data_IF_889731647565
#
_entry.id   IF_889731647565
#
_cell.length_a   1.000
_cell.length_b   1.000
_cell.length_c   1.000
_cell.angle_alpha   90.00
_cell.angle_beta   90.00
_cell.angle_gamma   90.00
#
_symmetry.space_group_name_H-M   'P 1'
#
loop_
_entity.id
_entity.type
_entity.pdbx_description
1 polymer ?
#
# COMPACT_ATOMS: atom_id res chain seq x y z
N UNK A 1 28.75 66.10 -41.56
CA UNK A 1 28.51 66.61 -39.74
C UNK A 1 29.09 65.27 -38.71
N UNK A 2 30.47 64.99 -38.43
CA UNK A 2 31.11 64.11 -37.92
C UNK A 2 30.87 64.10 -36.56
N UNK A 3 29.54 62.55 -36.37
CA UNK A 3 29.32 62.53 -34.94
C UNK A 3 30.37 61.76 -33.77
N UNK A 4 31.16 62.77 -33.00
CA UNK A 4 32.04 62.84 -32.06
C UNK A 4 31.53 61.46 -31.09
N UNK A 5 31.79 59.96 -31.36
CA UNK A 5 31.87 59.07 -30.43
C UNK A 5 32.68 59.47 -28.70
N UNK A 6 30.81 59.57 -27.86
CA UNK A 6 31.97 59.77 -26.45
C UNK A 6 32.07 58.38 -25.90
N UNK A 7 33.21 58.61 -25.69
CA UNK A 7 34.02 57.12 -25.02
C UNK A 7 34.19 56.80 -23.29
N UNK A 8 33.58 55.62 -23.12
CA UNK A 8 32.94 55.75 -21.15
C UNK A 8 34.30 55.93 -20.77
N UNK A 9 34.11 56.43 -19.39
CA UNK A 9 34.86 56.86 -18.54
C UNK A 9 35.17 55.60 -17.73
N UNK A 10 36.43 55.62 -17.79
CA UNK A 10 37.15 54.54 -16.23
C UNK A 10 36.12 54.98 -15.46
N UNK A 11 35.82 55.81 -14.81
CA UNK A 11 35.36 55.54 -13.47
C UNK A 11 33.88 55.14 -13.06
N UNK A 12 33.19 55.29 -14.58
CA UNK A 12 31.66 55.01 -14.73
C UNK A 12 32.01 53.28 -14.43
N UNK A 13 33.35 52.65 -15.31
CA UNK A 13 33.23 51.48 -15.41
C UNK A 13 33.19 50.87 -14.17
N UNK A 14 34.47 51.47 -13.25
CA UNK A 14 34.30 51.41 -11.93
C UNK A 14 33.49 51.07 -11.03
N UNK A 15 32.59 52.57 -11.18
CA UNK A 15 31.54 52.55 -10.12
C UNK A 15 30.20 51.33 -10.40
N UNK A 16 30.35 50.63 -11.79
CA UNK A 16 29.31 49.77 -12.13
C UNK A 16 29.85 48.42 -11.94
N UNK A 17 31.16 48.08 -11.92
CA UNK A 17 31.62 46.63 -11.08
C UNK A 17 31.33 46.93 -9.54
N UNK A 18 31.41 48.04 -8.54
CA UNK A 18 31.07 48.05 -7.17
C UNK A 18 29.68 47.87 -7.02
N UNK A 19 29.18 48.26 -8.09
CA UNK A 19 27.57 48.19 -7.76
C UNK A 19 27.01 46.99 -7.83
N UNK A 20 27.70 46.23 -8.71
CA UNK A 20 27.06 44.79 -9.52
C UNK A 20 27.56 43.82 -7.95
N UNK A 21 28.90 44.25 -7.44
CA UNK A 21 29.59 43.42 -6.21
C UNK A 21 28.44 43.75 -5.17
N UNK A 22 28.40 44.81 -4.81
CA UNK A 22 27.22 44.92 -3.15
C UNK A 22 26.13 44.01 -4.03
N UNK A 23 25.36 44.45 -4.68
CA UNK A 23 23.92 43.37 -5.03
C UNK A 23 24.36 41.37 -4.98
N UNK A 24 25.59 41.54 -5.78
CA UNK A 24 25.81 39.76 -5.91
C UNK A 24 26.31 39.52 -4.52
N UNK A 25 26.62 40.36 -3.63
CA UNK A 25 27.17 39.92 -2.21
C UNK A 25 25.63 39.67 -0.97
N UNK A 26 24.54 40.54 -1.52
CA UNK A 26 23.35 40.17 -1.16
C UNK A 26 22.61 39.16 -1.46
N UNK A 27 22.54 38.53 -3.15
CA UNK A 27 22.08 37.57 -3.51
C UNK A 27 22.88 36.25 -3.54
N UNK A 28 23.28 36.09 -3.73
CA UNK A 28 24.33 34.71 -3.57
C UNK A 28 23.19 34.19 -2.86
N UNK A 29 23.59 34.65 -1.40
CA UNK A 29 23.45 33.85 -0.27
C UNK A 29 21.20 33.42 0.01
N UNK A 30 20.91 34.64 -0.46
CA UNK A 30 19.38 33.62 -0.63
C UNK A 30 19.55 33.10 -2.09
N UNK A 31 19.97 33.06 -2.85
CA UNK A 31 20.04 32.17 -4.11
C UNK A 31 20.27 30.82 -3.82
N UNK A 32 21.27 30.65 -3.23
CA UNK A 32 21.53 29.63 -2.72
C UNK A 32 20.72 28.86 -1.66
N UNK A 33 20.29 29.26 -1.02
CA UNK A 33 19.21 28.86 -0.09
C UNK A 33 18.04 28.43 -0.72
N UNK A 34 17.28 29.34 -1.88
CA UNK A 34 16.34 28.73 -2.44
C UNK A 34 16.47 27.85 -3.29
N UNK A 35 17.88 27.57 -3.67
CA UNK A 35 17.69 26.36 -4.81
C UNK A 35 17.50 25.17 -3.89
N UNK A 36 18.58 24.61 -2.80
CA UNK A 36 18.57 23.78 -1.51
C UNK A 36 17.33 23.66 -1.51
N UNK A 37 15.91 24.37 -1.05
CA UNK A 37 14.89 24.27 -0.31
C UNK A 37 14.12 23.72 -1.66
N UNK A 38 14.41 24.36 -2.89
CA UNK A 38 13.87 23.58 -4.20
C UNK A 38 13.91 22.32 -4.75
N UNK A 39 15.56 22.05 -4.42
CA UNK A 39 15.67 20.72 -4.74
C UNK A 39 15.26 19.72 -3.76
N UNK A 40 15.15 20.13 -2.42
CA UNK A 40 14.44 18.62 -1.76
C UNK A 40 13.08 19.31 -1.59
N UNK A 41 12.35 19.93 -2.19
CA UNK A 41 10.83 19.60 -2.47
C UNK A 41 11.06 18.92 -3.92
N UNK A 42 11.02 18.99 -4.75
CA UNK A 42 11.45 18.41 -5.70
C UNK A 42 11.56 16.85 -5.43
N UNK A 43 12.69 16.80 -4.94
CA UNK A 43 12.84 15.30 -4.31
C UNK A 43 11.64 14.84 -3.59
N UNK A 44 11.19 15.32 -2.68
CA UNK A 44 9.88 15.00 -1.56
C UNK A 44 9.07 14.42 -3.06
N UNK A 45 8.26 15.72 -3.55
CA UNK A 45 7.13 14.83 -4.51
C UNK A 45 7.85 13.87 -5.53
N UNK A 46 8.82 13.67 -5.48
CA UNK A 46 9.68 12.36 -6.61
C UNK A 46 9.40 11.16 -5.90
N UNK A 47 9.44 11.14 -4.07
CA UNK A 47 9.34 10.42 -3.65
C UNK A 47 7.51 9.84 -3.27
N UNK A 48 6.71 11.36 -3.43
CA UNK A 48 5.52 10.58 -3.50
C UNK A 48 4.57 9.86 -4.43
N UNK A 49 5.70 9.89 -5.64
CA UNK A 49 4.99 10.07 -6.81
C UNK A 49 5.22 8.72 -7.02
N UNK A 50 6.72 8.24 -6.63
CA UNK A 50 6.83 6.78 -6.61
C UNK A 50 6.36 5.71 -5.46
N UNK A 51 6.08 5.98 -4.53
CA UNK A 51 5.32 5.96 -3.72
C UNK A 51 3.78 5.33 -3.95
N UNK A 52 2.98 6.46 -4.42
CA UNK A 52 1.71 6.27 -5.68
C UNK A 52 2.25 5.48 -6.82
N UNK A 53 3.14 5.01 -7.28
CA UNK A 53 3.39 4.46 -8.67
C UNK A 53 3.39 2.90 -8.16
N UNK A 54 4.41 2.98 -7.01
CA UNK A 54 4.31 1.35 -6.50
C UNK A 54 3.07 0.88 -6.06
N UNK A 55 2.00 0.91 -5.60
CA UNK A 55 0.60 0.56 -5.18
C UNK A 55 -0.39 0.71 -6.23
N UNK A 56 0.26 1.58 -7.08
CA UNK A 56 -1.03 1.74 -8.69
C UNK A 56 -0.28 0.34 -9.76
N UNK A 57 1.10 -0.25 -9.12
CA UNK A 57 1.84 -1.18 -9.94
C UNK A 57 1.35 -2.57 -9.56
N UNK A 58 1.29 -2.56 -8.37
CA UNK A 58 0.77 -4.08 -8.09
C UNK A 58 -0.55 -3.90 -8.06
N UNK A 59 -1.32 -3.30 -8.18
CA UNK A 59 -2.49 -3.60 -8.20
C UNK A 59 -3.15 -3.49 -9.72
N UNK A 60 -2.32 -3.08 -10.44
CA UNK A 60 -1.91 -3.22 -12.09
C UNK A 60 -1.51 -4.52 -12.32
N UNK A 61 -0.27 -5.43 -11.76
CA UNK A 61 0.21 -6.58 -11.96
C UNK A 61 -0.64 -7.92 -11.53
N UNK A 62 -1.98 -7.02 -10.11
CA UNK A 62 -2.81 -8.12 -9.83
C UNK A 62 -3.84 -8.49 -10.65
N UNK A 63 -4.25 -7.16 -11.80
CA UNK A 63 -5.05 -7.48 -13.00
C UNK A 63 -3.98 -7.94 -14.24
N UNK A 64 -3.65 -9.03 -13.84
CA UNK A 64 -3.03 -9.99 -15.40
C UNK A 64 -4.38 -11.03 -15.55
N UNK A 65 -4.65 -10.74 -16.63
CA UNK A 65 -6.12 -11.28 -17.21
C UNK A 65 -5.88 -12.49 -17.70
N UNK A 66 -4.81 -13.43 -17.67
CA UNK A 66 -4.33 -14.43 -17.82
C UNK A 66 -3.70 -14.82 -16.28
N UNK A 67 -3.22 -14.44 -15.54
CA UNK A 67 -2.98 -14.99 -14.31
C UNK A 67 -4.31 -15.37 -13.45
N UNK A 68 -5.35 -15.30 -13.91
CA UNK A 68 -6.67 -15.20 -13.71
C UNK A 68 -7.22 -17.00 -13.87
N UNK A 69 -6.77 -18.02 -12.80
CA UNK A 69 -7.63 -19.08 -13.32
C UNK A 69 -9.36 -18.94 -12.26
N UNK A 70 -9.45 -17.84 -12.15
CA UNK A 70 -10.26 -17.78 -11.52
C UNK A 70 -11.66 -16.93 -12.12
N UNK A 71 -12.61 -17.85 -12.64
CA UNK A 71 -13.85 -17.17 -13.19
C UNK A 71 -13.80 -16.36 -12.89
N UNK A 72 -14.74 -15.19 -14.11
CA UNK A 72 -15.61 -13.86 -13.48
C UNK A 72 -16.93 -13.83 -12.91
N UNK A 73 -16.88 -13.38 -12.00
CA UNK A 73 -18.33 -13.35 -10.90
C UNK A 73 -19.40 -13.82 -11.38
N UNK A 74 -19.50 -14.44 -12.59
CA UNK A 74 -21.07 -14.63 -13.54
C UNK A 74 -20.33 -15.66 -14.68
N UNK A 75 -19.01 -16.42 -14.05
CA UNK A 75 -19.08 -17.53 -15.83
C UNK A 75 -19.92 -18.17 -15.47
N UNK A 76 -20.88 -18.51 -16.41
CA UNK A 76 -22.13 -19.71 -16.50
C UNK A 76 -21.04 -20.76 -17.07
N UNK A 77 -19.84 -20.94 -16.99
CA UNK A 77 -19.32 -22.08 -17.24
C UNK A 77 -18.99 -22.82 -16.15
N UNK A 78 -18.57 -21.93 -15.05
CA UNK A 78 -18.49 -22.67 -13.43
C UNK A 78 -19.62 -22.49 -12.67
N UNK A 79 -19.65 -23.75 -12.14
CA UNK A 79 -20.79 -23.86 -11.35
C UNK A 79 -21.19 -23.23 -9.44
N UNK A 80 -19.85 -22.14 -9.39
CA UNK A 80 -20.02 -21.70 -8.34
C UNK A 80 -20.15 -20.06 -8.30
N UNK A 81 -21.25 -19.76 -7.68
CA UNK A 81 -21.38 -17.92 -7.46
C UNK A 81 -20.01 -17.54 -6.35
N UNK A 82 -19.32 -16.91 -6.87
CA UNK A 82 -18.62 -16.03 -6.28
C UNK A 82 -19.40 -15.69 -4.73
N UNK A 83 -18.52 -16.32 -3.75
CA UNK A 83 -19.06 -16.18 -2.61
C UNK A 83 -18.05 -14.64 -2.33
N UNK A 84 -18.59 -13.90 -0.99
CA UNK A 84 -18.24 -12.23 -0.80
C UNK A 84 -16.52 -12.60 0.17
N UNK A 85 -16.44 -13.67 0.39
CA UNK A 85 -14.61 -13.90 0.41
C UNK A 85 -13.78 -13.35 -1.06
N UNK A 86 -14.35 -13.93 -1.79
CA UNK A 86 -13.42 -14.44 -3.29
C UNK A 86 -13.67 -13.12 -3.77
N UNK A 87 -14.93 -12.24 -4.25
CA UNK A 87 -15.13 -11.01 -4.24
C UNK A 87 -14.31 -9.77 -3.89
N UNK A 88 -14.14 -10.10 -2.19
CA UNK A 88 -13.43 -8.97 -1.79
C UNK A 88 -11.90 -9.08 -2.15
N UNK A 89 -11.57 -10.65 -2.62
CA UNK A 89 -9.93 -10.78 -3.04
C UNK A 89 -9.73 -10.09 -4.26
N UNK A 90 -10.68 -10.32 -5.22
CA UNK A 90 -10.78 -9.65 -6.22
C UNK A 90 -10.94 -8.17 -6.43
N UNK A 91 -11.82 -7.67 -5.90
CA UNK A 91 -12.25 -6.19 -5.58
C UNK A 91 -11.90 -5.31 -5.07
N UNK A 92 -11.09 -6.10 -3.62
CA UNK A 92 -10.34 -5.41 -2.28
C UNK A 92 -9.18 -5.36 -3.20
N UNK A 93 -8.61 -5.71 -3.74
CA UNK A 93 -6.86 -5.87 -4.50
C UNK A 93 -6.43 -6.69 -3.50
N UNK A 94 -6.39 -8.00 -3.03
CA UNK A 94 -5.65 -8.73 -2.30
C UNK A 94 -5.38 -9.42 -3.28
N UNK A 95 -4.24 -9.34 -3.44
CA UNK A 95 -3.23 -10.46 -4.66
C UNK A 95 -3.26 -11.96 -3.94
N UNK A 96 -4.01 -12.55 -4.34
CA UNK A 96 -3.71 -13.96 -4.70
C UNK A 96 -2.53 -14.52 -4.31
N UNK A 97 -1.71 -14.31 -4.61
CA UNK A 97 0.06 -14.43 -4.04
C UNK A 97 0.16 -14.64 -2.73
N UNK A 98 -1.09 -13.58 -2.00
CA UNK A 98 -0.77 -13.33 -0.52
C UNK A 98 -2.23 -13.55 0.14
N UNK A 99 -2.98 -14.20 -0.48
CA UNK A 99 -4.60 -13.83 -0.05
C UNK A 99 -5.47 -15.23 -0.87
N UNK A 100 -6.08 -15.66 0.27
CA UNK A 100 -7.19 -17.05 -0.37
C UNK A 100 -8.24 -17.05 0.37
N UNK A 101 -9.15 -17.63 -0.70
CA UNK A 101 -10.12 -17.50 0.32
C UNK A 101 -10.19 -19.09 1.06
N UNK A 102 -10.81 -19.57 1.99
CA UNK A 102 -10.64 -20.33 3.41
C UNK A 102 -11.65 -19.86 4.20
N UNK A 103 -12.79 -21.26 4.25
CA UNK A 103 -13.52 -21.91 5.22
C UNK A 103 -12.86 -22.14 6.48
N UNK A 104 -13.65 -20.97 7.66
CA UNK A 104 -13.46 -20.89 9.44
C UNK A 104 -13.65 -22.69 9.01
N UNK A 105 -12.67 -23.48 10.38
CA UNK A 105 -12.89 -24.43 10.39
C UNK A 105 -13.59 -25.75 8.80
N UNK A 106 -12.93 -25.35 8.21
CA UNK A 106 -13.51 -26.08 6.65
C UNK A 106 -14.74 -26.06 6.46
N UNK A 107 -15.42 -25.03 7.22
CA UNK A 107 -16.69 -25.12 6.94
C UNK A 107 -17.57 -24.50 5.69
N UNK A 108 -18.12 -25.07 4.86
CA UNK A 108 -18.19 -23.96 3.60
C UNK A 108 -19.54 -23.18 3.86
N UNK A 109 -20.21 -23.14 5.29
CA UNK A 109 -21.41 -22.53 5.57
C UNK A 109 -20.63 -20.83 6.11
N UNK A 110 -18.98 -20.99 6.15
CA UNK A 110 -18.27 -19.69 7.08
C UNK A 110 -17.51 -19.84 6.01
N UNK A 111 -17.14 -18.79 4.69
CA UNK A 111 -16.33 -18.43 3.78
C UNK A 111 -15.55 -17.03 4.88
N UNK A 112 -14.40 -17.34 4.32
CA UNK A 112 -13.54 -16.48 5.02
C UNK A 112 -12.72 -15.99 4.63
N UNK A 113 -11.29 -15.03 4.85
CA UNK A 113 -10.01 -14.59 4.05
C UNK A 113 -8.99 -15.20 5.22
N UNK A 114 -7.86 -16.04 3.89
CA UNK A 114 -7.05 -15.76 4.87
C UNK A 114 -5.83 -15.63 4.42
N UNK A 115 -3.99 -15.50 4.80
CA UNK A 115 -2.89 -14.89 4.27
C UNK A 115 -2.62 -16.28 3.84
N UNK A 116 -2.07 -16.19 2.80
CA UNK A 116 -0.46 -17.68 2.23
C UNK A 116 0.37 -17.01 2.70
N UNK A 117 1.23 -18.12 3.28
CA UNK A 117 2.84 -18.45 3.64
C UNK A 117 2.95 -19.48 3.52
N UNK A 118 3.99 -20.27 3.96
CA UNK A 118 4.47 -21.29 3.77
C UNK A 118 4.66 -22.24 4.82
N UNK A 119 3.28 -23.32 4.32
CA UNK A 119 2.99 -23.80 5.58
C UNK A 119 3.70 -25.33 5.48
N UNK A 120 3.47 -26.37 6.80
CA UNK A 120 3.96 -27.43 6.92
C UNK A 120 2.92 -28.15 6.60
N UNK A 121 3.46 -29.49 5.73
CA UNK A 121 1.73 -30.05 5.14
C UNK A 121 1.44 -30.96 6.06
N UNK A 122 2.45 -31.68 6.93
CA UNK A 122 2.22 -32.20 8.66
C UNK A 122 2.21 -31.46 9.84
N UNK A 123 1.90 -31.84 10.96
CA UNK A 123 2.11 -31.87 12.40
C UNK A 123 3.69 -32.29 11.98
N UNK A 124 4.83 -31.87 11.81
CA UNK A 124 6.04 -32.04 12.79
C UNK A 124 7.28 -32.48 11.29
N UNK A 125 6.38 -32.06 10.03
CA UNK A 125 6.95 -31.68 9.02
C UNK A 125 8.23 -31.35 8.43
N UNK A 126 9.31 -31.34 7.86
CA UNK A 126 10.12 -30.73 7.26
C UNK A 126 9.63 -29.39 6.16
N UNK A 127 9.17 -30.23 5.39
CA UNK A 127 8.65 -29.42 3.77
C UNK A 127 7.51 -28.64 4.28
N UNK A 128 7.85 -27.37 3.40
CA UNK A 128 7.03 -26.68 3.71
C UNK A 128 6.17 -26.52 2.54
N UNK A 129 5.11 -26.30 1.92
CA UNK A 129 4.20 -25.54 0.72
C UNK A 129 3.63 -24.60 1.00
N UNK A 130 3.11 -23.89 -0.47
CA UNK A 130 2.26 -22.18 -0.33
C UNK A 130 1.10 -23.13 0.33
N UNK A 131 0.57 -22.44 1.32
CA UNK A 131 -1.00 -22.71 1.95
C UNK A 131 -1.44 -21.69 2.99
N UNK A 132 -2.75 -21.77 3.47
CA UNK A 132 -3.28 -20.75 4.32
C UNK A 132 -2.87 -20.57 5.76
N UNK A 133 -2.35 -19.75 6.05
CA UNK A 133 -1.58 -19.28 8.00
C UNK A 133 -2.51 -19.79 8.88
N UNK A 134 -4.04 -19.66 8.22
CA UNK A 134 -5.09 -19.30 9.61
C UNK A 134 -6.27 -18.15 8.82
N UNK A 135 -7.78 -18.65 8.98
CA UNK A 135 -8.43 -17.99 8.46
C UNK A 135 -8.38 -16.55 9.60
N UNK A 136 -8.25 -15.55 9.13
CA UNK A 136 -8.37 -14.19 10.02
C UNK A 136 -9.63 -13.19 9.50
N UNK A 137 -10.26 -13.31 8.47
CA UNK A 137 -11.49 -12.52 8.65
C UNK A 137 -12.92 -13.74 8.41
N UNK A 138 -14.01 -13.26 8.80
CA UNK A 138 -15.16 -14.56 8.17
C UNK A 138 -16.42 -13.82 9.00
N UNK A 139 -17.36 -14.01 8.34
CA UNK A 139 -18.68 -13.44 8.41
C UNK A 139 -19.52 -14.85 9.36
N UNK A 140 -19.87 -14.41 10.92
CA UNK A 140 -20.82 -14.80 11.23
C UNK A 140 -22.27 -14.37 11.04
N UNK A 141 -22.55 -15.93 10.30
CA UNK A 141 -23.96 -15.24 9.86
C UNK A 141 -24.99 -15.68 10.80
N UNK A 142 -24.62 -16.36 12.22
CA UNK A 142 -25.51 -15.97 13.23
C UNK A 142 -25.23 -14.79 14.45
N UNK A 143 -24.39 -14.41 14.23
CA UNK A 143 -24.42 -13.10 14.92
C UNK A 143 -24.74 -11.66 14.09
N UNK A 144 -24.64 -11.96 12.75
CA UNK A 144 -24.82 -10.99 11.61
C UNK A 144 -23.65 -10.03 11.48
N UNK A 145 -21.92 -10.74 11.76
CA UNK A 145 -21.04 -9.63 11.81
C UNK A 145 -20.01 -9.87 11.24
N UNK A 146 -18.70 -9.08 11.05
CA UNK A 146 -17.94 -9.64 10.35
C UNK A 146 -16.89 -9.94 11.33
N UNK A 147 -16.46 -10.91 11.41
CA UNK A 147 -15.64 -11.00 12.63
C UNK A 147 -13.51 -11.11 12.04
N UNK A 148 -12.79 -10.16 12.98
CA UNK A 148 -11.39 -9.99 12.93
C UNK A 148 -10.57 -10.79 13.49
N UNK A 149 -10.09 -12.16 13.32
CA UNK A 149 -9.59 -13.12 14.66
C UNK A 149 -7.41 -13.42 14.23
N UNK A 150 -6.93 -12.60 14.32
CA UNK A 150 -5.46 -12.40 13.99
C UNK A 150 -5.13 -13.61 14.87
N UNK A 151 -5.15 -14.10 15.81
CA UNK A 151 -5.06 -15.30 16.77
C UNK A 151 -5.28 -16.21 15.99
N UNK A 152 -6.01 -16.57 14.70
CA UNK A 152 -5.99 -17.84 14.07
C UNK A 152 -4.87 -18.41 13.47
N UNK A 153 -4.31 -16.88 12.94
CA UNK A 153 -2.57 -17.64 12.69
C UNK A 153 -2.15 -18.20 13.21
N UNK A 154 -1.66 -19.68 13.20
CA UNK A 154 -0.91 -20.86 13.92
C UNK A 154 0.02 -21.04 13.79
N UNK A 155 1.15 -21.49 14.46
CA UNK A 155 2.32 -21.57 14.11
C UNK A 155 3.05 -22.21 13.33
N UNK A 156 2.12 -22.94 12.02
CA UNK A 156 2.79 -24.22 11.38
C UNK A 156 3.34 -23.45 10.08
N UNK A 157 3.50 -22.04 10.28
CA UNK A 157 3.79 -21.68 8.95
C UNK A 157 5.53 -21.22 9.19
N UNK A 158 6.43 -20.88 8.01
CA UNK A 158 7.76 -20.48 8.11
C UNK A 158 7.27 -19.37 7.41
N UNK A 159 7.98 -18.67 7.55
CA UNK A 159 8.11 -16.92 6.65
C UNK A 159 7.81 -16.01 7.35
N UNK A 160 8.42 -15.24 6.60
CA UNK A 160 8.14 -13.44 7.32
C UNK A 160 6.49 -12.61 7.59
N UNK A 161 5.99 -12.97 5.90
CA UNK A 161 4.31 -12.30 5.85
C UNK A 161 3.34 -12.80 6.71
N UNK A 162 3.10 -14.00 7.22
CA UNK A 162 2.08 -14.28 8.53
C UNK A 162 2.84 -14.28 9.87
N UNK A 163 3.86 -14.24 9.69
CA UNK A 163 4.87 -14.21 11.22
C UNK A 163 4.18 -12.53 11.49
N UNK A 164 4.91 -11.47 10.52
CA UNK A 164 4.89 -10.24 10.45
C UNK A 164 3.46 -9.99 10.59
N UNK A 165 2.36 -10.18 9.81
CA UNK A 165 1.39 -9.73 9.85
C UNK A 165 0.35 -9.90 11.38
N UNK A 166 0.94 -11.28 11.78
CA UNK A 166 0.85 -11.80 13.58
C UNK A 166 0.94 -10.58 14.27
N UNK A 167 2.37 -10.61 14.65
CA UNK A 167 2.75 -9.72 14.90
C UNK A 167 2.19 -8.15 15.09
N UNK A 168 1.87 -7.60 13.73
CA UNK A 168 1.23 -6.81 13.68
C UNK A 168 0.16 -6.44 14.41
N UNK A 169 -0.05 -7.18 15.22
CA UNK A 169 -1.49 -7.46 15.60
C UNK A 169 -1.18 -8.13 17.12
N UNK A 170 -0.57 -8.49 17.24
CA UNK A 170 -0.11 -9.37 18.86
C UNK A 170 -0.80 -8.88 20.17
N UNK A 171 -0.69 -7.03 19.96
CA UNK A 171 -1.03 -6.41 21.41
C UNK A 171 -2.53 -6.43 21.41
N UNK A 172 -3.33 -6.91 20.23
CA UNK A 172 -4.99 -7.08 19.98
C UNK A 172 -5.49 -7.86 20.95
N UNK A 173 -4.97 -8.16 22.08
CA UNK A 173 -5.89 -9.31 22.96
C UNK A 173 -6.79 -8.62 23.78
N UNK A 174 -7.36 -7.40 23.16
CA UNK A 174 -8.48 -7.06 23.46
C UNK A 174 -9.91 -7.08 23.40
N UNK A 175 -11.04 -7.07 23.92
CA UNK A 175 -12.00 -7.05 22.38
C UNK A 175 -12.48 -5.42 21.43
N UNK A 176 -11.63 -5.24 21.27
CA UNK A 176 -11.61 -4.06 20.94
C UNK A 176 -12.16 -3.98 19.17
N UNK A 177 -12.50 -3.53 18.40
CA UNK A 177 -12.97 -3.64 16.78
C UNK A 177 -12.59 -5.12 16.33
N UNK A 178 -12.85 -6.28 16.92
CA UNK A 178 -12.49 -7.54 16.35
C UNK A 178 -14.19 -7.76 15.28
N UNK A 179 -15.08 -7.63 16.04
CA UNK A 179 -16.54 -7.91 15.25
C UNK A 179 -16.85 -6.38 14.97
N UNK A 180 -17.78 -6.38 13.57
CA UNK A 180 -18.09 -5.43 12.83
C UNK A 180 -19.63 -5.94 12.71
N UNK A 181 -20.61 -5.11 13.30
CA UNK A 181 -22.02 -5.57 12.79
C UNK A 181 -22.46 -5.25 11.50
N UNK A 182 -22.65 -5.87 10.91
CA UNK A 182 -23.48 -6.12 9.61
C UNK A 182 -24.77 -5.36 9.28
N UNK A 183 -25.28 -5.49 10.24
CA UNK A 183 -26.75 -5.04 10.20
C UNK A 183 -26.63 -3.40 10.97
N UNK A 184 -26.86 -2.55 9.50
CA UNK A 184 -27.20 -1.16 9.76
C UNK A 184 -27.65 -0.74 11.02
N UNK A 185 -27.47 -0.74 12.07
CA UNK A 185 -27.76 0.60 13.24
C UNK A 185 -27.19 2.41 12.65
N UNK A 186 -28.06 3.30 12.40
CA UNK A 186 -27.58 3.73 11.68
C UNK A 186 -27.13 4.51 12.59
N UNK A 187 -25.87 5.49 11.26
CA UNK A 187 -24.85 6.24 11.10
C UNK A 187 -23.22 5.48 11.89
N UNK A 188 -22.77 4.83 10.76
CA UNK A 188 -21.46 4.86 10.75
C UNK A 188 -20.84 6.05 10.25
N UNK A 189 -20.68 7.19 11.54
CA UNK A 189 -19.59 8.23 11.13
C UNK A 189 -18.42 8.10 11.36
N UNK A 190 -17.54 8.18 9.91
CA UNK A 190 -16.19 8.14 9.90
C UNK A 190 -15.60 9.39 10.61
#
# INVERSE_FOLDING_TARGET
>A
MMKRRNAFSMIELVFVIVILGVLAAVAVPRFVATRTDAQVATARSDLASVQKAIVAKVFADNIDPTASKVPAPNDPTKSKMIGWSEWIIEVGGLDRSRWMEQNWNNNPAFPGIAPMGNVKNNVGGTTFQKGNCGTMLYIDYSRGTLEFHPENMTMQHSGTFCELLKASYANSSGPGNKSIPLASTGTIEF
#
